data_IF_814773498375
#
_entry.id   IF_814773498375
#
_cell.length_a   1.000
_cell.length_b   1.000
_cell.length_c   1.000
_cell.angle_alpha   90.00
_cell.angle_beta   90.00
_cell.angle_gamma   90.00
#
_symmetry.space_group_name_H-M   'P 1'
#
loop_
_entity.id
_entity.type
_entity.pdbx_description
1 polymer ?
#
# COMPACT_ATOMS: atom_id res chain seq x y z
N UNK A 1 -30.25 7.52 -6.78
CA UNK A 1 -30.19 7.22 -7.92
C UNK A 1 -30.50 5.42 -8.09
N UNK A 2 -30.54 4.53 -9.19
CA UNK A 2 -31.25 3.16 -9.26
C UNK A 2 -29.88 2.44 -8.24
N UNK A 3 -30.09 1.16 -7.64
CA UNK A 3 -29.03 0.31 -6.88
C UNK A 3 -28.07 -0.17 -8.07
N UNK A 4 -28.96 -0.49 -9.11
CA UNK A 4 -28.13 -0.95 -9.97
C UNK A 4 -27.11 -0.19 -10.62
N UNK A 5 -26.93 1.09 -10.77
CA UNK A 5 -25.66 2.16 -10.64
C UNK A 5 -24.84 1.96 -10.11
N UNK A 6 -25.24 2.51 -8.69
CA UNK A 6 -24.83 2.22 -7.68
C UNK A 6 -23.34 0.77 -7.58
N UNK A 7 -24.19 -0.54 -7.82
CA UNK A 7 -23.54 -1.22 -7.90
C UNK A 7 -22.54 -1.58 -9.04
N UNK A 8 -23.14 -1.36 -9.96
CA UNK A 8 -22.21 -1.13 -10.97
C UNK A 8 -20.77 0.08 -11.00
N UNK A 9 -21.07 1.45 -10.61
CA UNK A 9 -19.96 1.92 -9.67
C UNK A 9 -18.97 1.17 -8.95
N UNK A 10 -19.62 0.81 -7.75
CA UNK A 10 -19.04 -0.09 -6.54
C UNK A 10 -17.76 -1.19 -7.58
N UNK A 11 -18.00 -1.88 -8.55
CA UNK A 11 -17.66 -2.96 -8.86
C UNK A 11 -16.38 -2.61 -10.03
N UNK A 12 -16.96 -1.77 -10.32
CA UNK A 12 -15.76 -0.57 -11.75
C UNK A 12 -14.85 -0.56 -11.09
N UNK A 13 -14.65 0.35 -9.97
CA UNK A 13 -13.84 1.20 -9.12
C UNK A 13 -12.89 0.06 -8.28
N UNK A 14 -13.41 -0.72 -7.79
CA UNK A 14 -13.25 -2.17 -6.44
C UNK A 14 -11.89 -2.58 -7.42
N UNK A 15 -12.58 -3.08 -8.66
CA UNK A 15 -11.21 -3.82 -10.01
C UNK A 15 -10.53 -3.23 -10.76
N UNK A 16 -10.27 -1.71 -10.62
CA UNK A 16 -9.21 -0.61 -10.57
C UNK A 16 -8.36 -1.04 -9.73
N UNK A 17 -8.86 -1.01 -8.00
CA UNK A 17 -8.10 -0.78 -6.94
C UNK A 17 -7.33 -2.14 -6.43
N UNK A 18 -8.21 -3.52 -6.96
CA UNK A 18 -7.97 -4.57 -7.70
C UNK A 18 -6.29 -4.70 -8.07
N UNK A 19 -6.33 -4.75 -9.63
CA UNK A 19 -5.32 -3.93 -10.50
C UNK A 19 -4.12 -3.59 -9.45
N UNK A 20 -4.36 -2.54 -9.25
CA UNK A 20 -3.53 -2.08 -8.41
C UNK A 20 -2.45 -2.51 -6.93
N UNK A 21 -3.33 -3.06 -6.34
CA UNK A 21 -2.93 -4.14 -4.92
C UNK A 21 -2.14 -5.77 -5.93
N UNK A 22 -2.98 -5.68 -7.10
CA UNK A 22 -2.13 -6.73 -7.89
C UNK A 22 -0.39 -6.41 -8.00
N UNK A 23 -0.17 -5.65 -8.76
CA UNK A 23 0.99 -4.78 -9.52
C UNK A 23 1.58 -4.54 -8.10
N UNK A 24 1.15 -4.11 -6.69
CA UNK A 24 2.04 -3.44 -6.03
C UNK A 24 2.95 -4.80 -5.56
N UNK A 25 1.93 -6.05 -5.22
CA UNK A 25 2.93 -7.18 -4.57
C UNK A 25 3.31 -8.39 -5.95
N UNK A 26 2.92 -8.24 -6.90
CA UNK A 26 3.66 -9.46 -8.59
C UNK A 26 5.00 -9.86 -7.94
N UNK A 27 5.78 -8.47 -8.15
CA UNK A 27 7.21 -8.82 -7.72
C UNK A 27 7.48 -9.14 -6.74
N UNK A 28 6.38 -10.14 -5.44
CA UNK A 28 6.82 -11.11 -4.86
C UNK A 28 7.42 -12.19 -5.28
N UNK A 29 6.25 -12.22 -6.35
CA UNK A 29 5.96 -13.96 -6.95
C UNK A 29 7.36 -13.61 -8.00
N UNK A 30 7.30 -12.83 -8.87
CA UNK A 30 8.17 -12.26 -9.97
C UNK A 30 9.82 -12.35 -9.65
N UNK A 31 10.65 -11.76 -8.16
CA UNK A 31 11.61 -11.66 -7.93
C UNK A 31 12.39 -12.94 -8.19
N UNK A 32 12.11 -13.71 -7.91
CA UNK A 32 13.19 -15.35 -7.69
C UNK A 32 13.32 -15.49 -9.43
N UNK A 33 12.43 -15.28 -10.13
CA UNK A 33 12.83 -15.95 -11.84
C UNK A 33 13.42 -14.69 -12.43
N UNK A 34 13.03 -13.61 -11.93
CA UNK A 34 13.67 -12.29 -12.80
C UNK A 34 14.88 -12.53 -12.28
N UNK A 35 16.06 -12.71 -11.12
CA UNK A 35 16.86 -12.68 -10.53
C UNK A 35 17.50 -14.12 -11.62
N UNK A 36 17.07 -14.82 -11.65
CA UNK A 36 17.53 -16.01 -12.20
C UNK A 36 17.77 -15.76 -13.55
N UNK A 37 17.08 -15.23 -14.24
CA UNK A 37 17.13 -14.82 -15.42
C UNK A 37 18.20 -13.78 -15.97
N UNK A 38 18.34 -12.50 -15.06
CA UNK A 38 19.19 -11.23 -15.14
C UNK A 38 19.92 -11.07 -14.40
N UNK A 39 19.92 -12.13 -13.66
CA UNK A 39 21.59 -12.35 -12.58
C UNK A 39 21.41 -10.82 -11.41
N UNK A 40 20.15 -10.60 -11.14
CA UNK A 40 19.39 -9.08 -10.33
C UNK A 40 20.13 -9.29 -8.53
N UNK A 41 20.96 -8.72 -8.34
CA UNK A 41 21.54 -8.46 -6.98
C UNK A 41 20.25 -8.02 -6.13
N UNK A 42 19.92 -8.38 -4.38
CA UNK A 42 18.83 -8.28 -3.85
C UNK A 42 19.19 -6.34 -3.73
N UNK A 43 20.10 -5.41 -4.34
CA UNK A 43 20.01 -4.21 -3.96
C UNK A 43 19.12 -3.44 -5.43
N UNK A 44 19.36 -4.54 -6.77
CA UNK A 44 18.77 -4.10 -7.97
C UNK A 44 17.37 -4.76 -7.55
N UNK A 45 16.97 -5.61 -7.02
CA UNK A 45 15.81 -5.59 -6.67
C UNK A 45 15.19 -4.94 -5.82
N UNK A 46 15.49 -4.34 -4.55
CA UNK A 46 15.68 -3.23 -3.93
C UNK A 46 14.73 -2.07 -4.52
N UNK A 47 15.87 -1.91 -5.71
CA UNK A 47 15.56 -0.60 -6.56
C UNK A 47 14.55 -0.90 -7.28
N UNK A 48 14.26 -1.89 -8.05
CA UNK A 48 13.09 -2.30 -9.08
C UNK A 48 11.86 -2.27 -8.25
N UNK A 49 11.48 -2.85 -6.96
CA UNK A 49 10.29 -2.94 -6.31
C UNK A 49 10.30 -1.37 -6.29
N UNK A 50 11.46 -0.51 -5.28
CA UNK A 50 11.06 0.78 -5.41
C UNK A 50 10.36 1.71 -6.23
N UNK A 51 10.29 1.48 -7.44
CA UNK A 51 10.22 2.17 -8.47
C UNK A 51 8.81 2.29 -8.46
N UNK A 52 8.16 1.74 -8.16
CA UNK A 52 6.40 1.65 -8.25
C UNK A 52 6.12 2.57 -7.37
N UNK A 53 6.61 2.62 -5.93
CA UNK A 53 6.55 3.46 -4.99
C UNK A 53 6.91 4.95 -5.28
N UNK A 54 7.75 5.34 -5.82
CA UNK A 54 8.19 6.11 -6.21
C UNK A 54 7.23 7.01 -7.73
N UNK A 55 7.07 6.05 -8.54
CA UNK A 55 5.86 6.57 -9.55
C UNK A 55 4.46 6.80 -8.90
N UNK A 56 4.00 6.15 -8.17
CA UNK A 56 2.87 6.18 -7.21
C UNK A 56 2.63 7.37 -6.45
N UNK A 57 3.97 7.58 -5.56
CA UNK A 57 3.85 8.88 -4.99
C UNK A 57 4.19 10.01 -5.91
N UNK A 58 5.07 10.22 -7.12
CA UNK A 58 5.26 11.49 -7.78
C UNK A 58 3.68 11.98 -8.15
N UNK A 59 2.75 10.73 -8.88
CA UNK A 59 1.64 10.52 -9.00
C UNK A 59 0.52 11.28 -8.55
N UNK A 60 0.43 11.26 -7.32
CA UNK A 60 -0.48 11.59 -5.95
C UNK A 60 -1.12 13.05 -6.47
N UNK A 61 -0.18 13.94 -6.65
CA UNK A 61 -0.90 15.25 -6.77
C UNK A 61 -1.10 15.86 -7.76
N UNK A 62 -0.68 15.43 -8.82
CA UNK A 62 -1.61 15.66 -10.22
C UNK A 62 -2.42 14.71 -10.52
N UNK A 63 -2.88 13.77 -9.65
CA UNK A 63 -3.67 12.58 -9.87
C UNK A 63 -5.04 12.84 -9.13
N UNK A 64 -4.23 14.14 -8.14
CA UNK A 64 -5.81 15.03 -7.32
C UNK A 64 -6.03 15.79 -8.12
N UNK A 65 -5.62 16.70 -8.88
CA UNK A 65 -5.76 17.85 -10.09
C UNK A 65 -6.82 17.63 -10.97
N UNK A 66 -6.20 15.84 -11.63
CA UNK A 66 -6.84 15.39 -12.74
C UNK A 66 -8.01 15.18 -12.45
N UNK A 67 -8.45 13.97 -11.29
CA UNK A 67 -9.76 13.62 -10.47
C UNK A 67 -10.79 14.75 -10.86
N UNK A 68 -10.39 15.65 -10.13
CA UNK A 68 -11.00 17.36 -9.60
C UNK A 68 -11.74 17.61 -11.34
N UNK A 69 -10.59 17.87 -11.97
CA UNK A 69 -10.93 18.08 -13.05
C UNK A 69 -11.59 17.40 -14.25
N UNK A 70 -11.72 16.21 -14.58
CA UNK A 70 -11.70 15.76 -15.58
C UNK A 70 -12.58 14.04 -15.15
N UNK A 71 -13.07 14.04 -14.02
CA UNK A 71 -13.82 13.01 -13.07
C UNK A 71 -13.34 11.74 -13.17
N UNK A 72 -13.57 10.74 -11.60
CA UNK A 72 -12.73 9.65 -11.95
C UNK A 72 -12.59 8.41 -13.01
N UNK A 73 -14.08 8.65 -13.77
CA UNK A 73 -14.36 7.96 -14.95
C UNK A 73 -13.09 7.78 -16.12
N UNK A 74 -13.11 9.10 -16.45
CA UNK A 74 -11.59 9.48 -17.77
C UNK A 74 -10.27 9.29 -16.71
N UNK A 75 -10.26 9.76 -16.16
CA UNK A 75 -8.61 9.79 -15.35
C UNK A 75 -8.23 7.67 -14.95
N UNK A 76 -8.88 7.61 -14.57
CA UNK A 76 -8.64 5.88 -14.35
C UNK A 76 -8.72 5.38 -15.22
N UNK A 77 -9.76 5.38 -16.41
CA UNK A 77 -9.64 4.67 -17.53
C UNK A 77 -7.99 4.80 -18.32
N UNK A 78 -7.21 6.27 -18.13
CA UNK A 78 -6.55 6.60 -19.00
C UNK A 78 -5.02 6.32 -18.16
N UNK A 79 -5.39 6.13 -16.80
CA UNK A 79 -4.21 6.02 -16.32
C UNK A 79 -3.97 4.02 -16.30
N UNK A 80 -4.72 3.76 -15.83
CA UNK A 80 -4.40 2.07 -16.33
C UNK A 80 -4.01 1.51 -17.61
N UNK A 81 -4.09 2.67 -18.68
CA UNK A 81 -3.86 2.09 -19.82
C UNK A 81 -2.00 2.34 -19.71
N UNK A 82 -1.81 3.67 -19.08
CA UNK A 82 -0.28 3.65 -18.47
C UNK A 82 0.24 2.29 -17.54
N UNK A 83 -0.58 1.92 -16.71
CA UNK A 83 -0.25 0.57 -16.04
C UNK A 83 -0.12 -0.27 -17.17
N UNK A 84 -1.90 -0.51 -17.87
CA UNK A 84 -1.09 -1.41 -19.21
C UNK A 84 0.55 -1.81 -19.88
N UNK A 85 0.36 -0.05 -20.05
CA UNK A 85 1.87 -0.20 -21.13
C UNK A 85 3.37 -0.37 -19.97
N UNK A 86 2.89 -0.05 -18.97
CA UNK A 86 4.05 -0.68 -18.16
C UNK A 86 4.17 -1.94 -17.70
N UNK A 87 3.11 -2.63 -17.75
CA UNK A 87 3.58 -4.50 -16.80
C UNK A 87 4.07 -4.80 -18.70
N UNK A 88 3.73 -4.05 -19.82
CA UNK A 88 4.12 -4.88 -21.10
C UNK A 88 5.86 -4.55 -21.54
N UNK A 89 5.94 -3.27 -20.85
CA UNK A 89 7.14 -2.40 -20.78
C UNK A 89 8.43 -3.50 -20.34
N UNK A 90 7.84 -3.64 -18.86
CA UNK A 90 8.31 -4.56 -17.98
C UNK A 90 8.55 -6.05 -18.60
N UNK A 91 7.29 -6.86 -18.79
CA UNK A 91 7.29 -8.34 -19.49
C UNK A 91 8.78 -8.65 -20.69
N UNK A 92 8.50 -7.25 -21.52
CA UNK A 92 9.26 -7.51 -22.97
C UNK A 92 10.55 -7.08 -22.32
N UNK A 93 10.93 -6.47 -21.19
CA UNK A 93 12.51 -6.02 -20.89
C UNK A 93 13.39 -7.25 -21.09
N UNK A 94 14.76 -7.02 -21.72
CA UNK A 94 16.06 -8.34 -21.27
C UNK A 94 16.80 -7.58 -20.63
N UNK A 95 16.85 -6.63 -19.75
CA UNK A 95 17.61 -6.04 -18.78
C UNK A 95 17.00 -5.10 -17.85
N UNK A 96 18.06 -4.33 -16.73
CA UNK A 96 17.44 -3.99 -15.62
C UNK A 96 16.84 -2.94 -16.13
N UNK A 97 17.53 -1.49 -16.49
CA UNK A 97 16.56 -0.41 -16.88
C UNK A 97 14.96 -0.26 -17.57
N UNK A 98 14.53 -1.24 -18.15
CA UNK A 98 13.31 -1.73 -19.20
C UNK A 98 12.43 -1.81 -17.81
N UNK A 99 13.20 -2.92 -17.10
CA UNK A 99 11.87 -3.21 -16.09
C UNK A 99 12.00 -2.17 -14.98
N UNK A 100 13.04 -1.57 -14.95
CA UNK A 100 12.55 -0.17 -14.04
C UNK A 100 11.87 0.89 -14.36
N UNK A 101 12.20 1.17 -15.72
CA UNK A 101 10.82 1.82 -16.40
C UNK A 101 9.55 1.01 -16.25
N UNK A 102 9.53 0.21 -16.66
CA UNK A 102 8.13 -0.39 -16.49
C UNK A 102 7.09 -0.25 -15.14
N UNK A 103 8.27 -0.22 -14.06
CA UNK A 103 7.91 -0.07 -12.80
C UNK A 103 7.27 0.94 -12.57
N UNK A 104 7.97 2.04 -12.82
CA UNK A 104 7.74 3.57 -12.77
C UNK A 104 6.34 3.59 -13.39
N UNK A 105 6.00 3.38 -14.51
CA UNK A 105 4.84 3.14 -15.15
C UNK A 105 3.46 2.83 -14.65
N UNK A 106 4.19 1.52 -14.06
CA UNK A 106 3.04 0.88 -13.16
C UNK A 106 2.24 1.76 -12.10
N UNK A 107 3.70 2.29 -11.45
CA UNK A 107 2.85 2.79 -10.13
C UNK A 107 2.27 4.23 -10.42
N UNK A 108 3.16 4.52 -11.58
CA UNK A 108 2.23 5.83 -12.04
C UNK A 108 0.78 5.79 -12.31
N UNK A 109 0.44 4.72 -13.31
CA UNK A 109 -0.91 4.24 -13.86
C UNK A 109 -1.80 3.63 -13.13
N UNK A 110 -1.01 3.11 -11.90
CA UNK A 110 -2.51 2.49 -10.74
C UNK A 110 -2.51 3.66 -9.35
N UNK A 111 -1.53 4.73 -9.40
CA UNK A 111 -1.51 5.35 -8.40
C UNK A 111 -3.25 6.18 -8.07
N UNK A 112 -4.08 6.58 -9.06
CA UNK A 112 -5.58 6.98 -9.31
C UNK A 112 -6.59 6.17 -8.58
N UNK A 113 -6.19 4.66 -8.48
CA UNK A 113 -7.26 3.75 -8.10
C UNK A 113 -8.25 3.95 -7.17
N UNK A 114 -7.85 4.10 -5.90
CA UNK A 114 -7.79 3.99 -4.91
C UNK A 114 -8.97 5.80 -4.72
N UNK A 115 -8.10 6.78 -4.76
CA UNK A 115 -8.77 8.03 -4.51
C UNK A 115 -9.70 8.04 -5.41
N UNK A 116 -10.02 7.60 -7.04
CA UNK A 116 -10.73 7.62 -7.78
C UNK A 116 -11.84 6.70 -7.18
N UNK A 117 -11.98 5.79 -6.72
CA UNK A 117 -12.85 4.81 -5.51
C UNK A 117 -13.51 5.33 -4.98
N UNK A 118 -13.04 6.31 -4.34
CA UNK A 118 -13.19 6.80 -2.59
C UNK A 118 -14.20 8.45 -3.69
N UNK A 119 -13.47 8.74 -4.25
CA UNK A 119 -14.28 9.83 -5.28
C UNK A 119 -15.79 9.36 -5.92
N UNK A 120 -15.67 8.94 -6.97
CA UNK A 120 -17.06 7.52 -7.30
C UNK A 120 -17.69 7.30 -5.93
N UNK A 121 -17.39 6.81 -4.97
CA UNK A 121 -18.30 6.34 -4.18
C UNK A 121 -18.75 7.73 -3.28
N UNK A 122 -18.38 8.66 -3.16
CA UNK A 122 -18.74 9.65 -2.71
C UNK A 122 -19.93 10.17 -3.52
N UNK A 123 -19.95 10.31 -4.93
CA UNK A 123 -20.77 10.83 -5.71
C UNK A 123 -22.09 10.60 -5.78
N UNK A 124 -21.82 9.06 -5.37
CA UNK A 124 -23.31 7.97 -6.20
C UNK A 124 -23.80 7.13 -4.68
N UNK A 125 -23.28 7.31 -3.92
CA UNK A 125 -23.47 6.76 -2.57
C UNK A 125 -24.32 7.59 -1.23
N UNK A 126 -25.19 7.20 -0.25
CA UNK A 126 -25.81 8.35 0.66
C UNK A 126 -24.23 8.32 1.64
N UNK A 127 -24.36 9.77 2.52
CA UNK A 127 -22.78 9.60 3.04
C UNK A 127 -23.00 8.71 4.02
N UNK A 128 -24.04 8.19 4.67
CA UNK A 128 -24.54 6.82 6.11
C UNK A 128 -23.78 5.95 5.39
N UNK A 129 -23.44 5.41 4.60
CA UNK A 129 -22.84 3.83 3.67
C UNK A 129 -21.22 4.42 3.22
N UNK A 130 -21.32 5.37 3.41
CA UNK A 130 -19.50 5.57 2.33
C UNK A 130 -18.07 4.76 3.60
N UNK A 131 -18.57 4.54 4.42
CA UNK A 131 -17.54 3.92 5.79
C UNK A 131 -17.43 2.25 5.09
N UNK A 132 -19.03 2.39 4.71
CA UNK A 132 -19.05 0.90 4.69
C UNK A 132 -18.27 0.05 2.88
N UNK A 133 -18.87 1.18 2.01
CA UNK A 133 -18.57 0.71 0.30
C UNK A 133 -17.07 1.28 0.71
N UNK A 134 -16.57 2.48 0.91
CA UNK A 134 -15.07 2.15 1.40
C UNK A 134 -14.10 1.09 2.16
N UNK A 135 -14.85 0.82 2.73
CA UNK A 135 -14.15 -0.87 3.65
C UNK A 135 -14.26 -2.11 2.48
N UNK A 136 -15.49 -2.06 1.84
CA UNK A 136 -15.69 -2.97 0.66
C UNK A 136 -14.38 -2.98 -0.31
N UNK A 137 -14.06 -1.79 -1.17
CA UNK A 137 -13.30 -1.21 -1.46
C UNK A 137 -11.68 -1.84 -1.25
N UNK A 138 -12.10 -1.53 -0.04
CA UNK A 138 -10.29 -1.70 0.75
C UNK A 138 -10.39 -3.46 0.65
N UNK A 139 -11.20 -4.04 0.99
CA UNK A 139 -11.48 -5.85 1.49
C UNK A 139 -10.96 -6.48 -0.30
N UNK A 140 -11.85 -5.64 -1.67
CA UNK A 140 -11.21 -5.94 -2.58
C UNK A 140 -9.54 -5.92 -3.26
N UNK A 141 -8.98 -4.68 -2.83
CA UNK A 141 -7.73 -4.75 -2.70
C UNK A 141 -6.51 -5.51 -1.88
N UNK A 142 -7.64 -6.16 -0.94
CA UNK A 142 -6.39 -7.08 0.07
C UNK A 142 -6.94 -8.70 -0.87
N UNK A 143 -7.71 -8.84 -1.49
CA UNK A 143 -8.04 -9.59 -2.31
C UNK A 143 -6.86 -9.98 -3.40
N UNK A 144 -6.40 -8.61 -4.17
CA UNK A 144 -5.35 -8.96 -4.53
C UNK A 144 -3.95 -9.65 -4.15
N UNK A 145 -3.67 -9.12 -2.71
CA UNK A 145 -2.55 -9.16 -1.85
C UNK A 145 -2.49 -10.96 -1.62
N UNK A 146 -3.80 -11.53 -1.73
CA UNK A 146 -4.08 -12.92 -1.42
C UNK A 146 -3.57 -13.63 -3.01
N UNK A 147 -3.90 -12.89 -4.13
CA UNK A 147 -3.87 -13.07 -5.48
C UNK A 147 -2.45 -13.42 -5.56
N UNK A 148 -1.04 -12.40 -4.90
CA UNK A 148 0.16 -12.28 -5.18
C UNK A 148 0.54 -13.58 -4.99
N UNK A 149 0.07 -14.59 -3.95
CA UNK A 149 0.80 -15.54 -2.53
C UNK A 149 0.38 -16.77 -3.84
N UNK A 150 -0.25 -18.11 -3.01
CA UNK A 150 -0.59 -19.30 -3.70
C UNK A 150 -0.92 -18.73 -5.16
N UNK A 151 -1.95 -18.45 -5.82
CA UNK A 151 -2.43 -18.53 -6.83
C UNK A 151 -1.64 -17.67 -7.83
N UNK A 152 -0.61 -16.80 -7.42
CA UNK A 152 0.13 -16.72 -8.34
C UNK A 152 1.31 -17.49 -8.52
N UNK A 153 1.64 -18.37 -7.72
CA UNK A 153 2.92 -19.32 -7.26
C UNK A 153 2.54 -20.21 -8.17
N UNK A 154 1.39 -20.70 -8.14
CA UNK A 154 0.55 -21.94 -8.81
C UNK A 154 0.97 -21.51 -10.74
N UNK A 155 0.24 -20.62 -10.70
CA UNK A 155 0.36 -19.99 -12.42
C UNK A 155 1.61 -19.67 -13.13
N UNK A 156 2.63 -19.76 -12.27
CA UNK A 156 4.46 -19.37 -12.44
C UNK A 156 4.76 -20.70 -12.70
N UNK A 157 4.21 -22.16 -12.34
CA UNK A 157 4.68 -23.18 -12.42
C UNK A 157 4.22 -23.89 -14.06
N UNK A 158 3.65 -23.07 -14.56
CA UNK A 158 3.32 -23.55 -16.28
C UNK A 158 3.06 -22.44 -16.61
N UNK A 159 3.39 -21.24 -16.14
CA UNK A 159 4.49 -20.27 -17.14
C UNK A 159 5.07 -18.98 -16.60
N UNK A 160 5.20 -18.53 -17.65
CA UNK A 160 6.89 -17.50 -17.73
C UNK A 160 5.94 -16.30 -17.08
N UNK A 161 7.13 -15.02 -16.51
CA UNK A 161 6.66 -14.34 -15.60
C UNK A 161 6.64 -13.20 -16.57
N UNK A 162 6.86 -13.31 -18.11
CA UNK A 162 6.30 -12.73 -19.18
C UNK A 162 5.50 -12.94 -19.68
N UNK A 163 4.52 -14.15 -20.07
CA UNK A 163 3.44 -14.44 -20.40
C UNK A 163 2.48 -13.99 -18.66
N UNK A 164 2.52 -14.07 -17.98
CA UNK A 164 1.76 -13.22 -16.77
C UNK A 164 1.51 -12.16 -17.21
N UNK A 165 2.99 -11.03 -17.30
CA UNK A 165 3.19 -9.56 -17.51
C UNK A 165 2.49 -9.87 -18.72
N UNK A 166 2.10 -10.48 -19.77
CA UNK A 166 0.98 -9.67 -21.01
C UNK A 166 -0.30 -10.49 -20.35
N UNK A 167 -0.76 -11.47 -19.57
CA UNK A 167 -2.27 -11.26 -19.12
C UNK A 167 -2.90 -10.03 -18.20
N UNK A 168 -1.85 -9.59 -17.37
CA UNK A 168 -2.24 -8.72 -16.67
C UNK A 168 -1.93 -7.36 -17.43
N UNK A 169 -1.58 -6.88 -18.69
CA UNK A 169 -1.78 -6.33 -19.29
C UNK A 169 -2.66 -6.01 -19.59
N UNK A 170 -3.27 -6.97 -20.43
CA UNK A 170 -4.88 -7.69 -21.01
C UNK A 170 -5.63 -7.10 -20.03
N UNK A 171 -5.24 -7.97 -18.72
CA UNK A 171 -6.75 -7.85 -17.91
C UNK A 171 -6.92 -6.13 -17.44
N UNK A 172 -5.99 -5.58 -17.11
CA UNK A 172 -5.95 -3.69 -16.87
C UNK A 172 -6.07 -3.47 -17.90
N UNK A 173 -6.46 -4.36 -19.25
CA UNK A 173 -6.92 -2.85 -20.27
C UNK A 173 -8.04 -3.55 -19.91
N UNK A 174 -8.42 -4.39 -20.05
CA UNK A 174 -10.43 -4.89 -19.74
C UNK A 174 -10.84 -4.11 -19.08
N UNK A 175 -10.16 -3.70 -17.37
CA UNK A 175 -10.70 -3.03 -16.60
C UNK A 175 -10.71 -1.54 -17.33
N UNK A 176 -10.10 -1.12 -17.66
CA UNK A 176 -9.96 0.28 -18.12
C UNK A 176 -10.98 0.37 -19.38
N UNK A 177 -11.61 -0.34 -20.36
CA UNK A 177 -12.22 -0.26 -20.99
C UNK A 177 -13.90 -0.74 -20.55
N UNK A 178 -13.71 -0.97 -19.57
CA UNK A 178 -15.14 -1.39 -18.74
C UNK A 178 -15.56 -0.43 -17.90
N UNK A 179 -14.57 0.26 -17.07
CA UNK A 179 -14.80 2.05 -16.69
C UNK A 179 -14.86 2.89 -17.62
N UNK A 180 -14.24 2.96 -18.95
CA UNK A 180 -14.30 3.86 -19.83
C UNK A 180 -15.77 3.65 -20.51
N UNK A 181 -16.46 2.36 -20.19
CA UNK A 181 -18.13 2.54 -21.42
C UNK A 181 -19.06 2.38 -20.41
N UNK A 182 -18.63 1.68 -19.08
CA UNK A 182 -19.70 1.41 -18.00
C UNK A 182 -19.85 2.06 -17.08
N UNK A 183 -18.88 2.50 -16.51
CA UNK A 183 -18.68 4.31 -15.49
C UNK A 183 -19.96 5.07 -15.87
N UNK A 184 -20.52 6.20 -15.04
CA UNK A 184 -21.31 7.10 -15.27
C UNK A 184 -20.04 8.25 -15.45
N UNK A 185 -20.99 8.72 -16.47
CA UNK A 185 -20.92 10.16 -16.88
C UNK A 185 -20.58 11.01 -15.80
N UNK A 186 -19.91 11.94 -15.12
CA UNK A 186 -19.92 12.67 -14.14
C UNK A 186 -20.61 14.29 -14.51
N UNK A 187 -21.31 14.85 -13.97
CA UNK A 187 -21.77 15.77 -14.78
C UNK A 187 -20.41 16.93 -14.13
N UNK A 188 -20.15 17.56 -14.72
CA UNK A 188 -18.74 18.69 -14.82
C UNK A 188 -18.59 19.53 -14.15
N UNK A 189 -17.60 18.96 -13.33
CA UNK A 189 -17.50 20.01 -11.44
C UNK A 189 -16.90 21.03 -12.37
N UNK A 190 -16.78 22.42 -12.63
CA UNK A 190 -15.74 23.11 -12.81
C UNK A 190 -15.25 23.92 -11.36
N UNK A 191 -14.68 22.74 -10.60
CA UNK A 191 -13.63 22.82 -9.86
C UNK A 191 -12.16 23.42 -10.58
N UNK A 192 -12.02 24.29 -10.39
CA UNK A 192 -10.13 25.05 -10.88
C UNK A 192 -9.16 24.35 -9.39
N UNK A 193 -8.68 22.83 -9.38
CA UNK A 193 -8.29 22.98 -8.19
C UNK A 193 -6.71 22.91 -9.10
N UNK A 194 -5.95 24.48 -8.61
CA UNK A 194 -4.45 24.45 -9.24
C UNK A 194 -3.53 23.53 -8.57
N UNK A 195 -3.00 22.93 -9.25
CA UNK A 195 -1.65 22.10 -9.19
C UNK A 195 -0.62 23.01 -8.30
N UNK A 196 -0.59 23.91 -8.35
CA UNK A 196 0.18 24.98 -7.40
C UNK A 196 -0.39 25.02 -5.80
N UNK A 197 -1.95 25.36 -6.25
CA UNK A 197 -1.89 25.27 -4.62
C UNK A 197 -2.10 24.04 -3.89
N UNK A 198 -2.23 23.21 -4.64
CA UNK A 198 -2.12 21.42 -3.96
C UNK A 198 -0.77 21.26 -3.11
N UNK A 199 0.56 21.69 -4.56
CA UNK A 199 1.57 21.74 -4.09
C UNK A 199 1.90 22.58 -2.67
N UNK A 200 1.54 23.97 -2.64
CA UNK A 200 1.55 24.41 -1.10
C UNK A 200 0.71 24.09 -0.06
N UNK A 201 -0.43 23.52 -0.67
CA UNK A 201 -0.90 23.35 0.49
C UNK A 201 -0.16 21.95 1.17
N UNK A 202 0.22 21.25 0.57
CA UNK A 202 1.46 19.89 1.19
C UNK A 202 2.30 20.23 1.73
N UNK A 203 2.98 21.41 1.03
CA UNK A 203 3.97 22.05 2.04
C UNK A 203 3.94 22.35 3.11
N UNK A 204 2.33 23.55 3.55
CA UNK A 204 1.89 23.30 4.54
C UNK A 204 1.69 22.62 5.62
N UNK A 205 1.16 21.12 5.30
CA UNK A 205 0.87 20.08 6.25
C UNK A 205 2.34 19.91 6.62
N UNK A 206 3.55 19.48 5.67
CA UNK A 206 4.80 18.81 5.71
C UNK A 206 5.51 19.91 7.41
N UNK A 207 4.65 21.16 7.23
CA UNK A 207 5.76 21.84 8.08
C UNK A 207 4.85 21.82 9.57
N UNK A 208 3.65 21.36 9.51
CA UNK A 208 2.58 21.27 10.67
C UNK A 208 3.44 20.59 11.61
N UNK A 209 3.56 20.64 13.03
CA UNK A 209 4.00 20.00 14.16
C UNK A 209 3.09 18.53 14.49
N UNK A 210 1.59 19.04 14.21
CA UNK A 210 0.59 18.34 14.58
C UNK A 210 0.54 17.45 13.61
N UNK A 211 0.51 17.35 12.25
CA UNK A 211 1.02 16.36 11.23
C UNK A 211 2.43 15.81 11.81
N UNK A 212 3.29 15.46 12.17
CA UNK A 212 3.83 14.78 12.36
C UNK A 212 4.12 14.07 13.55
N UNK A 213 2.97 14.85 14.46
CA UNK A 213 3.16 14.22 15.78
C UNK A 213 2.25 12.56 15.66
N UNK A 214 1.32 13.24 14.91
CA UNK A 214 0.28 11.86 14.37
C UNK A 214 0.34 11.08 13.26
N UNK A 215 1.79 11.47 12.32
CA UNK A 215 2.09 10.78 11.40
C UNK A 215 3.19 9.84 11.61
N UNK A 216 4.16 10.45 12.45
CA UNK A 216 5.70 9.43 12.86
C UNK A 216 5.07 8.17 12.89
N UNK A 217 4.94 7.36 13.66
CA UNK A 217 4.53 6.29 13.74
C UNK A 217 4.25 5.65 12.88
N UNK A 218 3.15 6.45 12.36
CA UNK A 218 2.30 5.72 11.25
C UNK A 218 2.60 5.48 9.75
N UNK A 219 3.66 6.29 9.90
CA UNK A 219 4.29 7.05 7.67
C UNK A 219 5.43 5.68 8.30
N UNK A 220 6.33 5.09 9.37
CA UNK A 220 7.04 4.51 9.71
C UNK A 220 6.53 2.91 9.55
N UNK A 221 5.73 2.63 10.17
CA UNK A 221 5.09 1.56 10.33
C UNK A 221 4.41 0.98 9.14
N UNK A 222 3.74 1.64 8.44
CA UNK A 222 3.17 1.45 7.32
C UNK A 222 3.67 0.87 6.04
N UNK A 223 5.63 2.52 6.00
CA UNK A 223 6.30 2.24 5.12
C UNK A 223 7.13 0.71 5.30
N UNK A 224 7.06 0.31 6.59
CA UNK A 224 7.99 -1.49 6.96
C UNK A 224 7.02 -2.39 6.00
N UNK A 225 5.71 -2.49 6.97
CA UNK A 225 4.79 -2.66 6.47
C UNK A 225 4.43 -3.18 5.02
N UNK A 226 4.52 -2.08 4.10
CA UNK A 226 4.12 -2.72 2.97
C UNK A 226 5.28 -2.86 1.85
N UNK A 227 7.22 -2.52 2.63
CA UNK A 227 8.23 -2.72 1.89
C UNK A 227 8.59 -4.17 2.15
N UNK A 228 7.98 -4.54 3.33
CA UNK A 228 8.36 -6.09 3.36
C UNK A 228 7.03 -7.15 2.66
N UNK A 229 5.87 -6.91 3.38
CA UNK A 229 5.11 -7.47 2.59
C UNK A 229 4.83 -7.18 0.70
N UNK A 230 5.53 -6.49 0.15
CA UNK A 230 5.75 -6.72 -1.26
C UNK A 230 6.98 -6.72 -2.18
N UNK A 231 8.14 -7.27 -1.67
CA UNK A 231 9.13 -8.16 -1.32
C UNK A 231 9.99 -8.96 -1.01
N UNK A 232 10.60 -8.92 0.57
CA UNK A 232 11.50 -9.16 1.60
C UNK A 232 10.83 -10.35 2.23
N UNK A 233 8.98 -10.10 2.43
CA UNK A 233 8.64 -11.25 3.42
C UNK A 233 8.78 -12.79 3.10
N UNK A 234 8.93 -13.02 1.31
CA UNK A 234 8.76 -14.31 0.94
C UNK A 234 10.61 -14.87 1.17
N UNK A 235 11.72 -13.85 1.03
CA UNK A 235 12.98 -14.24 0.82
C UNK A 235 13.17 -14.80 2.80
N UNK A 236 12.68 -13.79 3.30
CA UNK A 236 12.81 -14.04 5.55
C UNK A 236 12.04 -15.28 5.10
N UNK A 237 10.98 -16.13 5.32
CA UNK A 237 10.36 -17.12 5.37
C UNK A 237 10.90 -18.66 4.37
N UNK A 238 11.67 -18.28 3.24
CA UNK A 238 12.56 -19.31 2.92
C UNK A 238 14.17 -19.01 3.22
N UNK A 239 14.64 -18.07 3.57
CA UNK A 239 16.09 -17.61 4.10
C UNK A 239 16.18 -18.57 6.02
N UNK A 240 15.03 -17.81 6.38
CA UNK A 240 15.11 -17.88 8.19
C UNK A 240 14.48 -18.88 8.74
N UNK A 241 13.03 -19.13 8.09
CA UNK A 241 12.01 -20.27 8.78
C UNK A 241 12.18 -21.42 8.01
N UNK A 242 13.10 -21.42 6.91
CA UNK A 242 14.00 -22.74 6.20
C UNK A 242 11.98 -23.55 5.51
N UNK A 243 11.17 -22.76 4.85
CA UNK A 243 9.79 -23.27 4.38
C UNK A 243 9.90 -23.50 2.90
N UNK A 244 9.68 -24.11 2.16
CA UNK A 244 9.73 -24.44 1.08
C UNK A 244 8.95 -23.21 0.46
N UNK A 245 9.11 -23.40 -1.15
CA UNK A 245 8.78 -21.77 -1.89
C UNK A 245 6.82 -22.12 -1.88
N UNK A 246 6.71 -23.33 -2.00
CA UNK A 246 5.06 -23.71 -1.85
C UNK A 246 4.27 -23.05 -0.65
N UNK A 247 5.06 -23.63 0.49
CA UNK A 247 4.59 -22.80 2.02
C UNK A 247 4.59 -21.54 2.15
N UNK A 248 5.99 -21.08 1.67
CA UNK A 248 6.04 -19.12 1.54
C UNK A 248 4.80 -18.88 1.20
N UNK A 249 4.68 -19.15 -0.23
CA UNK A 249 3.45 -18.78 -1.47
C UNK A 249 2.42 -18.50 -0.25
N UNK A 250 1.63 -19.61 0.02
CA UNK A 250 0.50 -20.10 1.21
C UNK A 250 0.60 -19.22 2.05
N UNK A 251 1.66 -18.67 3.13
CA UNK A 251 1.64 -17.67 3.78
C UNK A 251 1.44 -16.35 3.51
N UNK A 252 2.35 -16.11 2.22
CA UNK A 252 1.73 -14.91 1.64
C UNK A 252 0.39 -14.71 1.40
N UNK A 253 0.06 -16.12 0.77
CA UNK A 253 -2.19 -15.47 0.88
C UNK A 253 -2.55 -15.19 2.70
N UNK A 254 -2.25 -15.90 3.50
CA UNK A 254 -2.48 -15.94 4.55
C UNK A 254 -2.28 -14.29 4.96
N UNK A 255 -1.40 -13.80 5.28
CA UNK A 255 -1.01 -12.85 5.10
C UNK A 255 -1.85 -10.97 4.35
N UNK A 256 -2.16 -11.72 3.15
CA UNK A 256 -2.88 -10.53 2.61
C UNK A 256 -4.47 -10.83 3.01
N UNK A 257 -5.14 -12.33 3.17
CA UNK A 257 -5.96 -12.22 4.16
C UNK A 257 -6.45 -11.91 5.21
N UNK A 258 -5.94 -11.51 6.45
CA UNK A 258 -5.47 -11.33 7.25
C UNK A 258 -5.42 -9.71 7.63
N UNK A 259 -4.27 -8.96 6.38
CA UNK A 259 -4.37 -8.01 6.32
C UNK A 259 -5.91 -7.19 6.04
N UNK A 260 -6.72 -7.63 5.37
CA UNK A 260 -8.00 -7.84 5.01
C UNK A 260 -9.01 -7.65 6.06
N UNK A 261 -8.53 -8.81 6.98
CA UNK A 261 -9.81 -8.68 8.04
C UNK A 261 -9.48 -7.64 9.20
N UNK A 262 -8.04 -7.51 9.50
CA UNK A 262 -7.49 -6.54 9.98
C UNK A 262 -7.62 -5.06 9.70
N UNK A 263 -7.92 -4.84 8.12
CA UNK A 263 -8.33 -3.05 8.09
C UNK A 263 -10.01 -3.24 8.70
N UNK A 264 -10.85 -4.07 7.89
CA UNK A 264 -12.23 -4.35 8.48
C UNK A 264 -11.94 -3.89 9.55
N UNK A 265 -11.42 -5.40 10.68
CA UNK A 265 -11.89 -4.95 12.12
C UNK A 265 -11.44 -4.14 12.73
N UNK A 266 -10.06 -3.58 12.47
CA UNK A 266 -9.60 -2.31 13.42
C UNK A 266 -10.75 -1.18 12.79
N UNK A 267 -10.47 -0.79 12.14
CA UNK A 267 -12.16 0.22 11.03
C UNK A 267 -13.44 -0.05 11.77
N UNK A 268 -14.10 -1.10 12.57
CA UNK A 268 -14.88 -1.36 12.96
C UNK A 268 -14.91 -1.25 14.48
N UNK A 269 -13.93 -1.73 15.28
CA UNK A 269 -13.47 -1.75 16.83
C UNK A 269 -12.87 0.00 16.90
N UNK A 270 -12.24 0.61 16.22
CA UNK A 270 -12.70 1.92 16.31
C UNK A 270 -13.56 2.76 16.59
N UNK A 271 -14.50 2.54 15.93
CA UNK A 271 -15.66 2.95 16.92
C UNK A 271 -16.56 2.33 18.05
N UNK A 272 -16.16 1.32 18.46
CA UNK A 272 -16.95 1.00 19.50
C UNK A 272 -15.78 1.56 20.84
N UNK A 273 -14.43 1.71 20.62
CA UNK A 273 -13.86 1.86 21.49
C UNK A 273 -13.96 3.43 21.63
N UNK A 274 -13.93 4.38 20.58
CA UNK A 274 -14.56 5.67 21.05
C UNK A 274 -15.70 5.56 21.12
N UNK A 275 -16.73 5.03 21.26
CA UNK A 275 -18.07 4.88 22.62
C UNK A 275 -17.96 4.55 23.93
N UNK A 276 -16.64 3.75 24.18
CA UNK A 276 -15.90 3.31 25.09
C UNK A 276 -14.98 4.83 25.92
N UNK A 277 -14.96 5.72 24.91
CA UNK A 277 -14.13 6.58 25.64
C UNK A 277 -12.82 6.64 25.37
N UNK A 278 -12.07 5.87 24.70
CA UNK A 278 -10.84 5.36 23.95
C UNK A 278 -11.00 6.29 22.92
N UNK A 279 -9.62 7.10 22.68
CA UNK A 279 -9.29 7.95 21.61
C UNK A 279 -8.76 6.97 20.58
N UNK A 280 -9.55 7.32 18.95
CA UNK A 280 -8.49 6.21 18.04
C UNK A 280 -7.32 6.92 17.77
N UNK A 281 -6.81 7.80 18.30
CA UNK A 281 -5.30 8.09 18.40
C UNK A 281 -4.41 7.26 18.91
N UNK A 282 -5.07 6.90 19.93
CA UNK A 282 -4.56 5.94 21.25
C UNK A 282 -4.51 4.41 21.07
N UNK A 283 -5.94 4.16 20.30
CA UNK A 283 -6.25 3.13 19.69
C UNK A 283 -5.26 2.53 18.33
N UNK A 284 -5.06 3.58 17.67
CA UNK A 284 -4.03 3.40 16.57
C UNK A 284 -2.76 2.83 16.93
N UNK A 285 -2.04 3.64 18.16
CA UNK A 285 -0.96 3.46 18.82
C UNK A 285 -0.95 2.41 19.07
N UNK A 286 -1.84 1.50 20.28
CA UNK A 286 -1.62 0.01 20.56
C UNK A 286 -1.47 -0.67 19.74
N UNK A 287 -1.95 -0.64 18.22
CA UNK A 287 -2.34 -1.89 17.32
C UNK A 287 -0.80 -1.85 16.42
N UNK A 288 -0.32 -0.10 15.96
CA UNK A 288 1.04 -0.25 15.93
C UNK A 288 2.16 -1.08 16.69
N UNK A 289 1.80 -0.64 18.10
CA UNK A 289 2.56 -1.19 19.00
C UNK A 289 2.92 -2.27 19.03
N UNK A 290 1.79 -3.55 19.04
CA UNK A 290 1.20 -4.57 18.48
C UNK A 290 1.95 -5.83 17.60
N UNK A 291 1.38 -4.74 16.37
CA UNK A 291 2.37 -4.96 14.83
C UNK A 291 3.91 -5.01 15.26
N UNK A 292 4.90 -3.78 16.13
CA UNK A 292 5.65 -3.75 16.18
C UNK A 292 5.69 -4.77 17.24
N UNK A 293 6.07 -5.55 18.37
CA UNK A 293 5.85 -6.92 18.65
C UNK A 293 5.57 -7.94 17.75
N UNK A 294 4.95 -8.40 17.04
CA UNK A 294 4.95 -9.10 15.99
C UNK A 294 6.20 -9.66 15.54
N UNK A 295 6.82 -8.29 14.90
CA UNK A 295 8.01 -8.59 14.29
C UNK A 295 9.30 -8.77 15.32
N UNK A 296 9.04 -8.19 17.04
CA UNK A 296 10.38 -8.26 17.60
C UNK A 296 10.31 -9.99 17.90
N UNK A 297 8.81 -10.47 17.74
CA UNK A 297 8.82 -12.22 17.99
C UNK A 297 9.17 -13.09 16.91
N UNK A 298 9.09 -12.46 15.77
CA UNK A 298 9.42 -13.14 14.40
C UNK A 298 11.28 -13.01 14.77
N UNK A 299 11.83 -12.18 14.83
CA UNK A 299 13.31 -11.91 15.12
C UNK A 299 14.00 -12.82 16.03
N UNK A 300 13.06 -12.68 17.21
CA UNK A 300 13.80 -13.82 18.23
C UNK A 300 13.26 -15.46 18.23
N UNK A 301 13.20 -15.18 16.62
CA UNK A 301 12.20 -16.63 16.35
C UNK A 301 11.59 -17.81 17.47
N UNK A 302 10.78 -17.07 18.20
CA UNK A 302 9.97 -17.73 18.90
C UNK A 302 8.76 -18.87 18.55
N UNK A 303 8.79 -20.19 19.24
CA UNK A 303 8.63 -21.43 18.44
C UNK A 303 6.98 -21.05 17.92
N UNK A 304 6.36 -20.25 17.59
CA UNK A 304 5.08 -20.42 16.88
C UNK A 304 4.58 -20.46 15.98
N UNK A 305 3.72 -21.24 15.65
CA UNK A 305 3.31 -21.98 14.09
C UNK A 305 3.78 -20.21 13.23
N UNK A 306 4.57 -20.62 12.07
CA UNK A 306 4.59 -19.62 11.04
C UNK A 306 3.17 -18.83 10.61
N UNK A 307 2.20 -19.67 10.52
CA UNK A 307 0.74 -19.22 9.77
C UNK A 307 0.07 -18.10 10.96
N UNK A 308 0.38 -18.43 12.02
CA UNK A 308 0.08 -17.37 13.48
C UNK A 308 0.45 -16.12 13.13
N UNK A 309 2.22 -16.33 12.96
CA UNK A 309 3.01 -14.88 13.11
C UNK A 309 2.60 -13.94 11.96
N UNK A 310 2.20 -14.43 10.27
CA UNK A 310 1.91 -13.90 9.56
C UNK A 310 0.52 -13.46 9.71
N UNK A 311 -0.27 -13.97 9.94
CA UNK A 311 -1.73 -13.70 10.26
C UNK A 311 -1.79 -12.62 11.05
N UNK A 312 -1.04 -12.83 12.23
CA UNK A 312 -0.74 -11.62 13.08
C UNK A 312 -0.04 -9.98 12.96
N UNK A 313 0.87 -10.61 11.67
CA UNK A 313 1.86 -9.61 11.03
C UNK A 313 0.43 -8.82 9.95
N UNK A 314 -0.36 -9.55 9.38
CA UNK A 314 -1.45 -9.09 8.61
C UNK A 314 -2.14 -8.26 9.19
N UNK A 315 -3.02 -8.95 10.18
CA UNK A 315 -3.88 -8.62 11.33
C UNK A 315 -3.50 -6.76 11.71
N UNK A 316 -2.10 -7.15 11.97
CA UNK A 316 -1.68 -5.83 13.12
C UNK A 316 -1.19 -4.56 12.26
N UNK A 317 -0.45 -5.23 11.11
CA UNK A 317 0.28 -4.60 10.14
C UNK A 317 -1.48 -3.35 9.32
N UNK A 318 -2.37 -3.81 9.33
CA UNK A 318 -3.60 -3.16 8.93
C UNK A 318 -4.05 -1.87 9.67
N UNK A 319 -3.32 -1.63 11.23
CA UNK A 319 -3.93 -0.63 11.99
C UNK A 319 -3.63 0.60 11.79
N UNK A 320 -1.96 0.69 10.61
CA UNK A 320 -1.89 2.09 10.17
C UNK A 320 -3.26 2.92 9.40
N UNK A 321 -4.12 2.24 8.64
CA UNK A 321 -4.82 2.69 8.35
C UNK A 321 -5.50 4.20 9.10
N UNK A 322 -5.97 3.67 10.20
CA UNK A 322 -6.40 4.37 11.09
C UNK A 322 -5.95 6.10 11.32
N UNK A 323 -4.66 6.14 10.99
CA UNK A 323 -4.31 7.31 10.83
C UNK A 323 -4.87 8.29 10.23
N UNK A 324 -5.70 7.83 8.81
CA UNK A 324 -6.59 8.56 7.86
C UNK A 324 -7.61 9.32 9.26
N UNK A 325 -8.04 8.44 9.66
CA UNK A 325 -9.06 9.10 10.15
C UNK A 325 -8.47 9.98 11.83
N UNK A 326 -7.27 9.40 12.64
CA UNK A 326 -7.18 10.60 13.33
C UNK A 326 -6.54 11.99 12.58
N UNK A 327 -5.96 11.98 11.54
CA UNK A 327 -5.97 13.10 10.41
C UNK A 327 -7.38 13.72 10.78
N UNK A 328 -8.26 13.01 10.09
CA UNK A 328 -9.58 13.68 10.19
C UNK A 328 -10.15 14.41 11.56
N UNK A 329 -10.00 13.65 12.81
CA UNK A 329 -9.98 14.16 13.99
C UNK A 329 -9.41 15.84 14.39
N UNK A 330 -8.38 15.47 14.27
CA UNK A 330 -7.14 16.73 14.24
C UNK A 330 -7.03 18.07 13.31
N UNK A 331 -7.73 17.95 11.93
CA UNK A 331 -7.28 18.95 10.89
C UNK A 331 -8.56 19.29 10.45
N UNK A 332 -8.86 20.36 10.50
CA UNK A 332 -9.86 21.45 9.69
C UNK A 332 -10.66 20.50 8.36
N UNK A 333 -12.04 20.63 8.69
CA UNK A 333 -12.63 19.96 7.12
C UNK A 333 -12.16 19.94 6.25
N UNK A 334 -11.67 21.54 6.05
CA UNK A 334 -11.29 21.89 4.14
C UNK A 334 -9.63 21.75 4.36
N UNK A 335 -8.96 21.02 5.27
CA UNK A 335 -7.48 20.40 5.20
C UNK A 335 -7.52 19.09 4.82
N UNK A 336 -8.49 18.36 5.68
CA UNK A 336 -8.19 16.50 5.68
C UNK A 336 -7.99 15.94 4.38
N UNK A 337 -8.10 16.38 3.14
CA UNK A 337 -7.90 15.91 1.94
C UNK A 337 -6.57 16.20 1.66
N UNK A 338 -6.14 17.34 2.04
CA UNK A 338 -4.79 17.35 1.81
C UNK A 338 -3.85 17.34 2.93
N UNK A 339 -4.25 16.83 4.38
CA UNK A 339 -3.58 15.71 5.10
C UNK A 339 -3.31 14.51 5.07
N UNK A 340 -4.35 13.91 4.37
CA UNK A 340 -4.12 12.60 4.22
C UNK A 340 -3.73 12.22 2.99
N UNK A 341 -3.86 13.13 1.63
CA UNK A 341 -2.65 13.18 0.65
C UNK A 341 -1.62 13.09 0.83
N UNK A 342 -0.81 14.36 2.20
CA UNK A 342 0.52 14.09 2.51
C UNK A 342 0.73 12.69 3.08
N UNK A 343 0.04 12.51 4.02
CA UNK A 343 0.01 11.25 4.52
C UNK A 343 0.32 9.87 3.89
N UNK A 344 -0.27 9.93 2.82
CA UNK A 344 0.29 8.97 1.47
C UNK A 344 1.28 8.92 1.21
N UNK A 345 1.61 10.25 0.58
CA UNK A 345 2.85 10.47 0.07
C UNK A 345 4.02 9.80 0.76
N UNK A 346 4.04 10.46 2.10
CA UNK A 346 5.05 10.50 2.86
C UNK A 346 5.56 8.84 2.77
N UNK A 347 4.20 7.84 2.77
CA UNK A 347 3.62 6.74 3.47
C UNK A 347 4.84 6.49 1.81
N UNK A 348 4.65 6.24 0.69
CA UNK A 348 4.91 5.73 -0.17
C UNK A 348 6.14 6.25 -0.43
N UNK A 349 7.09 7.39 -0.39
CA UNK A 349 8.10 8.22 -0.50
C UNK A 349 9.20 6.83 0.85
N UNK A 350 8.31 6.73 2.29
CA UNK A 350 9.29 5.96 3.14
C UNK A 350 9.29 4.15 2.53
N UNK A 351 8.23 3.81 1.74
CA UNK A 351 8.45 2.46 1.04
C UNK A 351 9.30 2.32 -0.10
N UNK A 352 9.40 3.88 -0.63
CA UNK A 352 10.75 3.76 -1.52
C UNK A 352 11.98 3.56 -0.80
N UNK A 353 12.01 4.67 0.35
CA UNK A 353 13.66 4.42 0.84
C UNK A 353 13.85 2.81 1.67
N UNK A 354 12.92 2.18 2.37
CA UNK A 354 12.54 0.86 2.85
C UNK A 354 13.25 0.27 1.86
N UNK A 355 12.15 -0.26 0.52
CA UNK A 355 12.62 -1.49 -0.26
C UNK A 355 14.76 -0.90 -0.88
N UNK A 356 14.98 0.30 -0.92
CA UNK A 356 16.36 0.47 -0.78
C UNK A 356 17.24 0.02 -0.04
N UNK A 357 16.97 0.55 0.82
CA UNK A 357 17.60 0.22 2.31
C UNK A 357 17.80 -1.30 2.82
N UNK A 358 16.68 -1.72 2.74
CA UNK A 358 16.63 -3.57 3.26
C UNK A 358 17.90 -3.86 1.91
N UNK A 359 17.26 -3.54 0.30
CA UNK A 359 18.20 -4.45 -0.69
C UNK A 359 19.68 -4.15 -0.54
N UNK A 360 19.91 -2.85 -0.09
CA UNK A 360 21.34 -2.17 0.48
C UNK A 360 22.01 -2.83 1.36
N UNK A 361 21.45 -2.86 2.42
CA UNK A 361 21.81 -3.71 3.78
C UNK A 361 21.85 -5.03 3.37
N UNK A 362 21.04 -5.95 2.68
CA UNK A 362 21.41 -7.66 2.56
C UNK A 362 22.37 -7.42 1.63
N UNK A 363 22.28 -6.89 0.27
CA UNK A 363 23.76 -6.61 -0.35
C UNK A 363 25.16 -6.76 -0.02
N UNK A 364 25.28 -6.57 1.40
CA UNK A 364 26.73 -6.76 2.53
C UNK A 364 26.54 -8.14 2.71
N UNK A 365 26.35 -9.10 2.08
CA UNK A 365 26.62 -10.54 2.67
C UNK A 365 26.35 -11.28 1.34
N UNK A 366 26.96 -12.29 1.38
CA UNK A 366 26.99 -12.97 0.18
C UNK A 366 26.37 -14.21 -0.08
N UNK A 367 24.83 -14.09 -1.01
CA UNK A 367 23.78 -15.32 -0.85
C UNK A 367 24.48 -16.58 -1.47
N UNK A 368 24.15 -17.65 -0.56
CA UNK A 368 24.60 -19.01 -0.46
C UNK A 368 23.70 -20.01 -1.50
N UNK A 369 23.76 -20.27 -2.88
CA UNK A 369 22.52 -21.13 -3.63
C UNK A 369 21.54 -20.44 -3.30
N UNK A 370 21.64 -18.86 -3.24
CA UNK A 370 20.45 -18.11 -3.79
C UNK A 370 19.86 -17.31 -2.20
N UNK A 371 20.43 -18.19 -1.33
CA UNK A 371 19.79 -17.62 -0.08
C UNK A 371 21.02 -16.62 0.86
N UNK A 372 20.33 -15.65 1.28
CA UNK A 372 20.88 -14.96 2.10
C UNK A 372 21.13 -16.01 4.00
N UNK A 373 22.17 -15.46 4.24
CA UNK A 373 22.47 -15.53 5.55
C UNK A 373 21.28 -15.24 6.70
N UNK A 374 21.00 -16.43 7.82
CA UNK A 374 19.61 -15.56 8.93
C UNK A 374 20.29 -14.01 9.74
N UNK A 375 21.29 -14.04 9.49
CA UNK A 375 22.01 -12.94 10.50
C UNK A 375 21.79 -11.56 9.70
N UNK A 376 21.71 -11.62 8.14
CA UNK A 376 21.29 -10.64 7.22
C UNK A 376 19.92 -10.11 7.42
N UNK A 377 19.14 -11.35 7.54
CA UNK A 377 17.52 -10.90 7.97
C UNK A 377 17.48 -10.30 9.37
N UNK A 378 17.97 -10.43 10.08
CA UNK A 378 18.17 -10.36 11.61
C UNK A 378 18.05 -8.65 11.58
N UNK A 379 19.86 -8.48 10.93
CA UNK A 379 19.99 -6.78 10.88
C UNK A 379 19.01 -6.02 10.47
N UNK A 380 18.41 -6.56 9.15
CA UNK A 380 17.38 -5.68 8.48
C UNK A 380 16.29 -5.24 9.28
N UNK A 381 15.57 -6.34 10.06
CA UNK A 381 14.77 -6.20 11.33
C UNK A 381 15.00 -5.29 12.40
N UNK A 382 15.82 -5.58 12.93
CA UNK A 382 16.66 -4.77 13.63
C UNK A 382 16.61 -3.66 13.54
N UNK A 383 17.45 -3.16 12.40
CA UNK A 383 16.95 -1.93 11.82
C UNK A 383 15.74 -1.12 11.90
N UNK A 384 14.89 -1.80 11.25
CA UNK A 384 13.46 -1.62 10.36
C UNK A 384 12.67 -1.36 12.10
N UNK A 385 13.04 -2.09 12.94
CA UNK A 385 11.99 -2.15 14.65
C UNK A 385 12.28 -0.73 15.37
N UNK A 386 13.95 -0.88 15.22
CA UNK A 386 14.79 0.63 15.89
C UNK A 386 13.98 2.12 15.47
N UNK A 387 13.97 1.97 14.46
CA UNK A 387 13.68 3.16 13.57
C UNK A 387 12.07 3.24 13.85
N UNK A 388 11.04 2.12 13.93
CA UNK A 388 9.97 2.13 14.17
C UNK A 388 9.84 2.79 16.39
N UNK A 389 10.28 2.02 16.58
CA UNK A 389 10.66 2.35 18.52
C UNK A 389 10.93 3.69 18.47
N UNK A 390 11.68 3.92 17.90
CA UNK A 390 12.43 5.55 17.58
C UNK A 390 11.00 6.77 17.33
N UNK A 391 10.32 6.19 16.06
CA UNK A 391 9.31 7.15 15.70
C UNK A 391 7.89 6.67 16.90
N UNK A 392 7.74 5.68 17.42
CA UNK A 392 6.86 5.29 18.58
C UNK A 392 6.98 6.45 19.79
N UNK A 393 8.29 6.63 20.44
CA UNK A 393 8.44 7.53 21.48
C UNK A 393 8.21 8.79 21.06
N UNK A 394 8.55 9.16 19.91
CA UNK A 394 7.98 10.94 19.41
C UNK A 394 6.35 10.72 19.49
N UNK A 395 6.09 9.60 18.84
CA UNK A 395 4.09 9.46 18.86
C UNK A 395 3.43 9.64 20.58
N UNK A 396 4.38 9.20 20.95
CA UNK A 396 3.72 9.22 22.55
C UNK A 396 4.13 9.95 23.28
N UNK A 397 5.03 10.72 23.68
CA UNK A 397 5.53 12.22 23.81
C UNK A 397 4.76 12.67 24.29
N UNK A 398 4.53 13.40 25.38
CA UNK A 398 3.15 14.86 25.43
C UNK A 398 3.52 15.46 24.67
N UNK A 399 2.31 16.39 24.18
CA UNK A 399 2.76 17.30 23.08
C UNK A 399 1.45 18.28 23.27
N UNK A 400 1.41 19.61 23.51
CA UNK A 400 0.79 21.16 23.82
C UNK A 400 0.58 21.25 21.87
N UNK A 401 0.86 20.60 21.06
CA UNK A 401 0.18 21.16 19.89
C UNK A 401 -0.67 20.07 19.66
N UNK A 402 -1.42 18.85 19.95
CA UNK A 402 -2.43 18.40 19.66
C UNK A 402 -3.93 19.14 20.38
N UNK A 403 -3.49 19.69 21.85
CA UNK A 403 -4.88 20.40 22.28
C UNK A 403 -4.66 21.36 21.66
N UNK A 404 -3.85 21.87 21.25
CA UNK A 404 -3.84 23.59 20.09
C UNK A 404 -4.87 22.88 18.90
N UNK A 405 -4.65 22.21 18.34
CA UNK A 405 -5.16 22.12 17.00
C UNK A 405 -7.08 21.26 17.53
N UNK A 406 -7.16 20.65 18.33
CA UNK A 406 -8.36 20.40 18.65
C UNK A 406 -9.57 21.24 18.97
N UNK A 407 -8.53 22.56 19.45
CA UNK A 407 -9.87 23.67 19.92
C UNK A 407 -10.00 24.31 18.94
N UNK A 408 -9.24 24.34 18.20
CA UNK A 408 -9.37 24.69 16.12
C UNK A 408 -10.22 23.96 15.31
N UNK A 409 -10.36 23.04 15.64
CA UNK A 409 -11.24 22.42 14.44
C UNK A 409 -12.56 22.63 15.28
N UNK A 410 -13.41 22.26 16.65
CA UNK A 410 -14.52 22.25 16.92
C UNK A 410 -15.01 23.81 16.91
#
# INVERSE_FOLDING_TARGET
MPSSVRLRVFFLFAAGYFVSYVFRGVNLGFAPLITHDLGLSAADLGLLTSLYFIGFAIAQIPVGVLLDHYGPRRVTAGMLVFAAAGIWTFGASHGLGGLMVGRLLIGIGVSVCLSAAFKASAQHFPVARLPLVNGFTMAVGGLGGVVVGSPLASLLQTTTWRQVSIGLGVFTLVVAAAIALFAPRNADSHHQADVISQFKGTWHILKSGAFWKIASFSVVTQGVFYAMQSLWIRPYLLDVMNLTPAHAAALVSVLGFAMMLGCVGFGAAARGMERRGVSVYAFCGVGMALYVLVQVLMVLRVPLPPATLLAAYGVFGGTGILSYAVMAEYFPSHMIGRATTTLTLVIFLLIFGFQVGVGAVLSHWTPEGGHYPAVAHVTVWSILIALQLASAVWYVLPSRVLHKTRRTAS
#
